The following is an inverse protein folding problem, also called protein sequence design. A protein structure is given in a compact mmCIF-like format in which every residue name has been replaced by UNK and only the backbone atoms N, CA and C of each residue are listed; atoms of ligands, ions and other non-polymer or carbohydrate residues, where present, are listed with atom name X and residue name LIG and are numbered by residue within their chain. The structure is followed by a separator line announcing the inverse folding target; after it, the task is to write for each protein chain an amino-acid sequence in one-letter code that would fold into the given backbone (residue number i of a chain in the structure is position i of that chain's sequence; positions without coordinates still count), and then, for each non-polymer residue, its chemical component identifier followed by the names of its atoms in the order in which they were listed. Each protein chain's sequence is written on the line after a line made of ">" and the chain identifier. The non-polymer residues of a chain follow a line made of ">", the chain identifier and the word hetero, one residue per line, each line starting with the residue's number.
data_IF_075798790925
#
_entry.id   IF_075798790925
#
_cell.length_a   1.000
_cell.length_b   1.000
_cell.length_c   1.000
_cell.angle_alpha   90.00
_cell.angle_beta   90.00
_cell.angle_gamma   90.00
#
_symmetry.space_group_name_H-M   'P 1'
#
loop_
_entity.id
_entity.type
_entity.pdbx_description
1 polymer ?
#
# COMPACT_ATOMS: atom_id res chain seq x y z
N UNK A 1 -24.94 -16.79 -5.07
CA UNK A 1 -23.77 -17.33 -5.37
C UNK A 1 -23.96 -16.41 -6.78
N UNK A 2 -22.62 -15.19 -6.63
CA UNK A 2 -21.85 -15.30 -5.63
C UNK A 2 -20.78 -13.69 -6.14
N UNK A 3 -21.28 -12.60 -5.84
CA UNK A 3 -20.18 -11.72 -6.91
C UNK A 3 -19.10 -11.24 -6.55
N UNK A 4 -17.91 -12.29 -6.00
CA UNK A 4 -16.76 -12.34 -5.83
C UNK A 4 -16.21 -12.69 -7.04
N UNK A 5 -15.23 -12.22 -7.93
CA UNK A 5 -14.68 -12.25 -9.05
C UNK A 5 -13.22 -13.46 -8.40
N UNK A 6 -12.55 -12.16 -7.31
CA UNK A 6 -11.24 -12.84 -7.02
C UNK A 6 -11.61 -13.06 -5.06
N UNK A 7 -11.15 -14.44 -4.56
CA UNK A 7 -10.68 -14.48 -3.06
C UNK A 7 -9.58 -14.39 -2.66
N UNK A 8 -9.31 -13.20 -1.85
CA UNK A 8 -7.83 -13.31 -0.66
C UNK A 8 -8.04 -13.87 0.50
N UNK A 9 -6.39 -13.78 0.74
CA UNK A 9 -6.19 -14.02 1.99
C UNK A 9 -7.04 -12.99 3.18
N UNK A 10 -7.28 -13.55 4.31
CA UNK A 10 -8.16 -12.39 5.56
C UNK A 10 -9.71 -11.83 4.93
N UNK A 11 -10.26 -12.57 3.87
CA UNK A 11 -11.67 -12.58 4.02
C UNK A 11 -11.65 -10.87 2.37
N UNK A 12 -10.33 -10.72 2.31
CA UNK A 12 -10.28 -9.71 0.94
C UNK A 12 -11.07 -10.42 -0.07
N UNK A 13 -11.58 -9.44 -1.06
CA UNK A 13 -12.86 -9.80 -2.05
C UNK A 13 -12.40 -9.05 -2.95
N UNK A 14 -12.22 -9.08 -4.72
CA UNK A 14 -12.72 -8.17 -5.30
C UNK A 14 -13.82 -8.59 -5.86
N UNK A 15 -15.01 -7.98 -6.65
CA UNK A 15 -16.14 -8.05 -6.86
C UNK A 15 -16.29 -8.27 -8.41
N UNK A 16 -17.34 -8.13 -9.20
CA UNK A 16 -17.40 -8.04 -10.51
C UNK A 16 -17.90 -6.84 -10.32
N UNK A 17 -18.39 -5.95 -9.75
CA UNK A 17 -18.63 -4.50 -9.32
C UNK A 17 -16.94 -4.12 -9.35
N UNK A 18 -16.09 -4.45 -8.54
CA UNK A 18 -14.16 -3.62 -8.30
C UNK A 18 -13.96 -3.86 -10.09
N UNK A 19 -14.42 -4.73 -10.96
CA UNK A 19 -13.66 -5.02 -11.94
C UNK A 19 -14.51 -4.66 -13.45
N UNK A 20 -15.63 -3.97 -12.91
CA UNK A 20 -16.44 -3.10 -13.63
C UNK A 20 -15.72 -1.86 -13.78
N UNK A 21 -16.10 -1.08 -12.22
CA UNK A 21 -14.79 0.28 -12.13
C UNK A 21 -13.75 0.28 -12.35
N UNK A 22 -12.32 -0.86 -13.03
CA UNK A 22 -11.29 -0.73 -13.56
C UNK A 22 -12.02 -0.75 -14.84
N UNK A 23 -12.53 -1.65 -15.51
CA UNK A 23 -12.91 -1.48 -16.96
C UNK A 23 -13.34 -0.08 -17.54
N UNK A 24 -14.04 0.77 -16.81
CA UNK A 24 -14.45 1.69 -16.60
C UNK A 24 -13.73 2.74 -16.32
N UNK A 25 -12.53 2.51 -16.01
CA UNK A 25 -11.72 3.71 -15.82
C UNK A 25 -12.18 4.54 -14.35
N UNK A 26 -12.78 4.07 -13.80
CA UNK A 26 -13.43 4.81 -12.43
C UNK A 26 -12.35 4.04 -11.34
N UNK A 27 -12.97 5.15 -10.10
CA UNK A 27 -12.21 4.94 -9.11
C UNK A 27 -12.24 3.48 -8.52
N UNK A 28 -10.57 2.92 -8.27
CA UNK A 28 -10.07 1.69 -7.61
C UNK A 28 -10.69 1.43 -6.11
N UNK A 29 -11.29 0.14 -5.72
CA UNK A 29 -11.29 -0.12 -4.52
C UNK A 29 -9.64 -0.50 -3.51
N UNK A 30 -9.95 0.00 -2.26
CA UNK A 30 -8.93 -0.62 -1.36
C UNK A 30 -8.63 -2.44 -1.56
N UNK A 31 -9.64 -3.18 -1.94
CA UNK A 31 -9.52 -4.19 -1.79
C UNK A 31 -8.68 -5.02 -3.69
N UNK A 32 -8.81 -3.89 -4.38
CA UNK A 32 -7.84 -4.09 -5.77
C UNK A 32 -6.86 -4.11 -5.37
N UNK A 33 -6.16 -2.99 -4.87
CA UNK A 33 -5.00 -2.86 -4.17
C UNK A 33 -4.23 -4.16 -3.52
N UNK A 34 -5.19 -4.50 -2.46
CA UNK A 34 -4.64 -5.22 -1.71
C UNK A 34 -4.72 -6.68 -2.63
N UNK A 35 -5.87 -6.77 -3.48
CA UNK A 35 -5.44 -8.19 -4.44
C UNK A 35 -4.15 -8.34 -5.04
N UNK A 36 -3.88 -7.38 -5.87
CA UNK A 36 -2.72 -7.01 -6.28
C UNK A 36 -1.26 -7.15 -5.88
N UNK A 37 -1.41 -6.95 -4.36
CA UNK A 37 -0.52 -6.99 -3.66
C UNK A 37 0.13 -8.22 -3.07
N UNK A 38 -0.99 -9.29 -3.18
CA UNK A 38 -1.04 -10.48 -2.54
C UNK A 38 -0.55 -11.22 -4.12
N UNK A 39 -0.95 -10.45 -5.34
CA UNK A 39 -0.62 -11.61 -6.43
C UNK A 39 0.50 -11.05 -6.72
N UNK A 40 1.22 -10.12 -6.59
CA UNK A 40 3.01 -9.71 -6.83
C UNK A 40 3.80 -10.56 -5.57
N UNK A 41 3.21 -10.51 -4.22
CA UNK A 41 3.72 -11.34 -3.59
C UNK A 41 4.05 -12.90 -3.55
N UNK A 42 2.47 -13.37 -4.18
CA UNK A 42 2.90 -14.81 -4.50
C UNK A 42 3.96 -15.06 -6.00
N UNK A 43 4.55 -13.76 -6.26
CA UNK A 43 5.79 -14.37 -7.35
C UNK A 43 6.77 -14.53 -6.47
N UNK A 44 7.07 -14.16 -5.02
CA UNK A 44 7.85 -13.87 -4.18
C UNK A 44 8.83 -14.85 -3.94
N UNK A 45 9.60 -15.53 -3.65
CA UNK A 45 9.75 -17.69 -3.34
C UNK A 45 10.34 -17.11 -1.68
N UNK A 46 9.53 -17.28 -0.62
CA UNK A 46 9.67 -17.19 0.52
C UNK A 46 11.06 -16.99 1.41
N UNK A 47 12.29 -17.05 0.60
CA UNK A 47 13.31 -17.40 1.08
C UNK A 47 14.62 -16.02 0.26
N UNK A 48 13.93 -15.44 -0.78
CA UNK A 48 14.14 -14.71 -1.79
C UNK A 48 14.49 -13.15 -1.39
N UNK A 49 15.84 -13.06 -1.05
CA UNK A 49 16.19 -11.61 -0.80
C UNK A 49 16.24 -10.47 -2.10
N UNK A 50 16.08 -9.35 -2.02
CA UNK A 50 16.76 -8.04 -2.60
C UNK A 50 15.38 -8.05 -3.73
N UNK A 51 14.14 -8.74 -3.06
CA UNK A 51 12.61 -8.73 -4.10
C UNK A 51 11.86 -7.72 -3.56
N UNK A 52 11.21 -6.88 -4.53
CA UNK A 52 10.23 -6.35 -3.65
C UNK A 52 9.37 -6.43 -2.89
N UNK A 53 9.08 -5.57 -1.60
CA UNK A 53 8.24 -6.21 -0.89
C UNK A 53 6.50 -4.79 -0.80
N UNK A 54 6.11 -5.27 0.15
CA UNK A 54 4.07 -4.53 0.07
C UNK A 54 4.03 -4.49 1.46
N UNK A 55 3.93 -3.14 1.67
CA UNK A 55 2.97 -2.79 2.86
C UNK A 55 1.51 -2.80 2.70
N UNK A 56 0.45 -3.55 3.27
CA UNK A 56 -0.72 -3.59 2.63
C UNK A 56 -1.12 -2.01 3.16
N UNK A 57 -1.91 -1.45 2.05
CA UNK A 57 -3.13 -0.45 2.52
C UNK A 57 -3.93 0.12 3.82
N UNK A 58 -3.98 -0.92 4.58
CA UNK A 58 -4.20 -1.02 5.99
C UNK A 58 -3.70 -0.28 6.91
N UNK A 59 -2.27 -0.93 6.66
CA UNK A 59 -1.09 -0.03 7.42
C UNK A 59 -1.49 1.63 7.90
N UNK A 60 -1.22 2.32 6.47
CA UNK A 60 -1.55 3.76 6.83
C UNK A 60 -3.21 4.20 7.20
N UNK A 61 -4.15 3.38 7.33
CA UNK A 61 -5.35 3.49 7.74
C UNK A 61 -5.35 3.04 9.49
N UNK A 62 -4.11 2.23 9.83
CA UNK A 62 -4.25 1.81 11.06
C UNK A 62 -3.60 3.29 11.88
N UNK A 63 -2.36 2.96 11.50
CA UNK A 63 -1.38 4.86 11.91
C UNK A 63 -2.32 5.50 12.29
N UNK A 64 -3.81 6.46 11.24
CA UNK A 64 -4.35 7.26 11.59
C UNK A 64 -4.91 7.19 12.52
N UNK A 65 -5.10 6.27 13.17
CA UNK A 65 -6.44 6.10 14.30
C UNK A 65 -5.35 6.50 15.97
N UNK A 66 -3.92 6.60 15.81
CA UNK A 66 -2.98 6.74 16.94
C UNK A 66 -2.68 6.09 17.89
N UNK A 67 -3.35 4.78 18.27
CA UNK A 67 -3.60 3.29 18.94
C UNK A 67 -2.14 2.79 19.25
N UNK A 68 -1.30 3.13 20.17
CA UNK A 68 -0.14 2.80 19.92
C UNK A 68 0.03 0.49 19.72
N UNK A 69 -0.57 0.62 20.45
CA UNK A 69 -0.71 -1.44 20.27
C UNK A 69 -0.84 -1.39 19.01
N UNK A 70 -1.55 -0.80 18.13
CA UNK A 70 -2.06 -1.03 16.76
C UNK A 70 -0.75 -0.42 15.51
N UNK A 71 0.05 0.28 15.71
CA UNK A 71 0.83 0.62 15.57
C UNK A 71 2.60 -0.15 15.70
N UNK A 72 2.50 -1.07 17.12
CA UNK A 72 3.71 -2.31 16.52
C UNK A 72 3.40 -3.29 15.86
N UNK A 73 2.03 -3.81 15.57
CA UNK A 73 1.13 -4.97 14.85
C UNK A 73 0.99 -4.17 13.52
N UNK A 74 0.70 -3.84 12.96
CA UNK A 74 -0.10 -3.22 11.65
C UNK A 74 1.14 -2.62 10.97
N UNK A 75 2.23 -1.85 11.74
CA UNK A 75 3.15 -1.18 10.79
C UNK A 75 4.56 -1.47 11.57
N UNK A 76 4.90 -1.90 12.33
CA UNK A 76 6.75 -1.69 12.97
C UNK A 76 6.86 -2.92 12.81
N UNK A 77 6.20 -4.57 13.23
CA UNK A 77 6.89 -5.97 13.12
C UNK A 77 6.73 -5.68 11.29
N UNK A 78 5.90 -5.77 10.51
CA UNK A 78 6.05 -6.15 8.92
C UNK A 78 6.85 -5.22 8.31
N UNK A 79 6.96 -3.64 8.65
CA UNK A 79 7.89 -2.91 7.99
C UNK A 79 9.79 -3.67 8.28
N UNK A 80 9.51 -3.66 10.23
CA UNK A 80 11.20 -4.91 10.14
C UNK A 80 11.39 -5.65 9.29
N UNK A 81 10.47 -6.87 9.49
CA UNK A 81 10.48 -8.05 8.84
C UNK A 81 10.85 -7.57 7.19
N UNK A 82 10.10 -6.55 6.24
CA UNK A 82 10.09 -6.71 5.05
C UNK A 82 11.65 -5.82 4.63
N UNK A 83 11.54 -5.12 5.16
CA UNK A 83 12.94 -4.15 5.59
C UNK A 83 14.52 -5.31 5.27
N UNK A 84 14.06 -6.10 5.86
CA UNK A 84 14.86 -6.94 5.94
C UNK A 84 15.84 -7.81 4.51
N UNK A 85 14.29 -7.93 3.87
CA UNK A 85 13.81 -8.64 3.03
C UNK A 85 14.42 -7.69 1.41
N UNK A 86 13.77 -6.65 1.70
CA UNK A 86 13.65 -6.24 0.33
C UNK A 86 14.61 -5.40 -0.19
N UNK A 87 14.70 -5.44 -1.94
CA UNK A 87 15.30 -3.74 -2.55
C UNK A 87 14.57 -2.69 -2.69
N UNK A 88 13.60 -2.43 -2.55
CA UNK A 88 12.64 -1.76 -3.00
C UNK A 88 11.18 -2.14 -1.73
N UNK A 89 10.93 -1.39 -0.65
CA UNK A 89 9.49 -1.39 -0.14
C UNK A 89 9.04 -0.32 -0.69
N UNK A 90 7.50 -0.68 -0.97
CA UNK A 90 6.32 -0.34 -1.53
C UNK A 90 5.28 -0.22 -0.70
N UNK A 91 5.16 1.63 -0.39
CA UNK A 91 4.09 1.67 0.61
C UNK A 91 2.70 2.54 0.05
N UNK A 92 2.01 1.70 -0.25
CA UNK A 92 0.59 2.34 -0.98
C UNK A 92 -0.21 3.11 0.23
N UNK A 93 -0.56 4.57 0.22
CA UNK A 93 -1.25 5.49 1.07
C UNK A 93 -2.18 6.16 0.48
N UNK A 94 -3.37 5.65 1.20
CA UNK A 94 -5.29 6.25 0.72
C UNK A 94 -5.06 7.27 1.38
N UNK A 95 -5.75 8.20 0.93
CA UNK A 95 -6.19 9.72 1.38
C UNK A 95 -7.81 9.53 1.40
N UNK A 96 -8.08 8.97 2.72
CA UNK A 96 -9.64 9.04 2.81
C UNK A 96 -10.52 10.21 2.42
N UNK A 97 -9.88 11.43 2.60
CA UNK A 97 -10.46 12.39 2.04
C UNK A 97 -10.71 12.44 1.02
N UNK A 98 -9.65 12.26 0.27
CA UNK A 98 -9.67 12.72 -1.63
C UNK A 98 -10.04 11.70 -2.27
N UNK A 99 -10.21 10.06 -1.44
CA UNK A 99 -10.45 9.20 -2.55
C UNK A 99 -9.01 9.19 -3.44
N UNK A 100 -7.93 9.25 -2.82
CA UNK A 100 -6.92 9.22 -3.77
C UNK A 100 -5.64 8.62 -3.21
N UNK A 101 -5.49 7.67 -4.24
CA UNK A 101 -3.76 6.89 -3.67
C UNK A 101 -2.84 7.36 -3.99
N UNK A 102 -2.01 7.28 -3.09
CA UNK A 102 -0.50 7.44 -3.84
C UNK A 102 0.32 6.33 -3.09
N UNK A 103 1.81 6.97 -3.46
CA UNK A 103 2.58 5.80 -3.34
C UNK A 103 3.93 6.19 -2.82
N UNK A 104 4.23 5.68 -1.61
CA UNK A 104 5.81 5.76 -0.46
C UNK A 104 6.86 4.88 -1.47
N UNK A 105 7.56 4.97 -1.50
CA UNK A 105 8.97 3.71 -1.87
C UNK A 105 10.01 4.17 -0.74
N UNK A 106 10.43 3.11 -0.62
CA UNK A 106 12.09 2.98 0.05
C UNK A 106 13.02 2.31 -0.70
N UNK A 107 13.78 3.17 -1.35
CA UNK A 107 15.04 2.27 -1.83
C UNK A 107 16.12 1.87 -1.53
N UNK A 108 16.19 0.44 -0.89
CA UNK A 108 17.12 0.05 0.31
C UNK A 108 18.30 0.48 -0.23
N UNK A 109 19.06 0.29 -1.18
CA UNK A 109 20.11 0.55 -1.81
C UNK A 109 21.13 2.28 -2.28
N UNK A 110 20.00 2.76 -2.07
CA UNK A 110 20.03 3.91 -2.39
C UNK A 110 19.41 4.98 -0.91
N UNK A 111 19.20 4.42 -0.04
CA UNK A 111 18.73 4.68 1.00
C UNK A 111 17.80 6.17 1.00
N UNK A 112 17.25 6.03 0.15
CA UNK A 112 15.60 7.18 -0.29
C UNK A 112 14.15 6.75 -0.22
N UNK A 113 13.31 7.51 0.58
CA UNK A 113 12.31 7.54 0.01
C UNK A 113 11.91 8.29 -1.15
N UNK A 114 10.72 7.75 -1.94
CA UNK A 114 10.46 8.77 -2.75
C UNK A 114 8.87 8.64 -2.42
N UNK A 115 7.85 9.50 -3.06
CA UNK A 115 6.65 9.91 -3.18
C UNK A 115 6.21 10.28 -4.30
N UNK A 116 5.27 9.43 -5.04
CA UNK A 116 4.33 9.44 -5.90
C UNK A 116 2.93 9.74 -5.91
N UNK A 117 2.89 10.71 -6.01
CA UNK A 117 1.04 11.09 -6.14
C UNK A 117 1.03 11.94 -7.96
N UNK A 118 0.10 10.83 -8.50
CA UNK A 118 -0.31 11.14 -9.86
C UNK A 118 -0.78 13.01 -10.65
N UNK A 119 -1.40 13.01 -8.79
CA UNK A 119 -1.93 14.37 -9.21
C UNK A 119 -1.12 15.41 -9.00
N UNK A 120 -0.09 15.48 -8.52
CA UNK A 120 1.53 16.62 -8.93
C UNK A 120 1.44 16.64 -10.14
N UNK A 121 1.57 15.80 -10.87
CA UNK A 121 1.32 16.50 -12.06
C UNK A 121 0.81 17.50 -12.92
N UNK A 122 -0.61 17.46 -12.50
CA UNK A 122 -1.81 18.31 -12.99
C UNK A 122 -1.55 19.81 -11.75
N UNK A 123 -0.83 20.24 -11.49
CA UNK A 123 -0.23 21.36 -10.92
C UNK A 123 -0.97 22.24 -9.41
N UNK A 124 -1.80 20.82 -8.72
CA UNK A 124 -2.33 20.62 -7.84
C UNK A 124 -1.53 21.15 -6.86
N UNK A 125 -0.65 21.68 -6.45
CA UNK A 125 0.07 21.55 -4.91
C UNK A 125 -0.74 22.58 -4.00
N UNK A 126 -1.56 21.46 -3.84
CA UNK A 126 -1.89 21.53 -1.87
C UNK A 126 -0.73 20.47 -1.16
N UNK A 127 -0.32 21.26 -0.11
CA UNK A 127 0.82 21.16 0.76
C UNK A 127 0.30 19.73 1.35
N UNK A 128 0.54 18.86 0.90
CA UNK A 128 0.56 17.17 1.56
C UNK A 128 1.65 17.39 2.46
N UNK A 129 0.98 17.48 3.86
CA UNK A 129 2.19 17.33 4.87
C UNK A 129 2.50 15.68 4.87
N UNK A 130 3.65 15.47 4.25
CA UNK A 130 4.35 14.11 4.22
C UNK A 130 4.59 13.97 5.70
N UNK A 131 4.19 13.55 6.58
CA UNK A 131 4.58 13.36 8.13
C UNK A 131 5.94 12.02 8.10
N UNK A 132 6.77 12.78 7.76
CA UNK A 132 8.05 12.46 7.73
C UNK A 132 8.16 12.11 9.01
N UNK A 133 8.55 10.78 9.64
CA UNK A 133 8.91 10.27 10.71
C UNK A 133 10.18 10.95 10.86
N UNK A 134 10.55 12.28 11.07
CA UNK A 134 12.24 12.88 11.88
C UNK A 134 12.29 11.87 12.86
N UNK A 135 13.02 10.90 12.20
CA UNK A 135 14.01 10.46 13.66
C UNK A 135 15.17 10.90 14.09
N UNK A 136 15.11 11.32 15.51
CA UNK A 136 15.78 11.72 15.99
C UNK A 136 16.90 10.63 15.96
#
# INVERSE_FOLDING_TARGET
>A
MGDNFWAGLNSEKVTNHDLKDIVWDLELSQNVIEAYIQIEEDKIEPMQTESPQYMSTWTWAYMQSFQEPFWHRALYEHLLEKLGKCSVLFFPIISKEEFHFTLLTFHKNERKWRHYNPLRSLGHRKEERLILLKGG
#
